data_IF_909036357174
#
_entry.id   IF_909036357174
#
_cell.length_a   1.000
_cell.length_b   1.000
_cell.length_c   1.000
_cell.angle_alpha   90.00
_cell.angle_beta   90.00
_cell.angle_gamma   90.00
#
_symmetry.space_group_name_H-M   'P 1'
#
loop_
_entity.id
_entity.type
_entity.pdbx_description
1 polymer ?
#
# COMPACT_ATOMS: atom_id res chain seq x y z
N UNK A 1 -23.41 -7.13 0.58
CA UNK A 1 -23.29 -6.06 1.32
C UNK A 1 -22.55 -4.76 0.28
N UNK A 2 -22.99 -3.69 0.80
CA UNK A 2 -23.08 -2.44 -0.30
C UNK A 2 -21.89 -2.45 -0.58
N UNK A 3 -20.99 -2.19 -1.69
CA UNK A 3 -19.36 -1.59 -2.07
C UNK A 3 -18.98 -0.67 -1.17
N UNK A 4 -19.74 0.05 -0.90
CA UNK A 4 -19.16 1.58 0.08
C UNK A 4 -18.72 0.71 1.56
N UNK A 5 -19.59 -0.34 2.10
CA UNK A 5 -18.87 -0.97 3.22
C UNK A 5 -17.79 -1.62 2.99
N UNK A 6 -17.63 -2.39 2.05
CA UNK A 6 -16.46 -3.13 1.34
C UNK A 6 -15.25 -2.09 2.05
N UNK A 7 -14.95 -0.87 0.84
CA UNK A 7 -14.28 0.48 1.37
C UNK A 7 -14.11 0.81 2.38
N UNK A 8 -15.00 1.30 3.09
CA UNK A 8 -14.86 1.26 4.47
C UNK A 8 -14.55 0.75 5.58
N UNK A 9 -14.66 -0.72 5.39
CA UNK A 9 -15.05 -1.80 6.86
C UNK A 9 -13.21 -2.89 6.22
N UNK A 10 -12.62 -2.70 5.14
CA UNK A 10 -11.79 -3.13 4.65
C UNK A 10 -10.63 -2.85 4.01
N UNK A 11 -10.51 -1.40 3.12
CA UNK A 11 -9.87 -0.57 2.31
C UNK A 11 -9.18 0.42 3.87
N UNK A 12 -9.98 0.56 4.64
CA UNK A 12 -9.35 2.01 5.46
C UNK A 12 -8.92 1.07 6.82
N UNK A 13 -9.07 0.18 7.54
CA UNK A 13 -8.18 -0.76 8.55
C UNK A 13 -6.80 -0.59 8.19
N UNK A 14 -7.00 -1.31 6.99
CA UNK A 14 -5.77 -2.36 7.00
C UNK A 14 -4.74 -1.39 6.70
N UNK A 15 -4.63 -0.08 5.52
CA UNK A 15 -3.61 0.97 5.57
C UNK A 15 -2.86 1.40 6.45
N UNK A 16 -3.83 2.01 7.79
CA UNK A 16 -3.98 2.30 8.74
C UNK A 16 -2.94 1.64 9.93
N UNK A 17 -3.08 0.05 9.99
CA UNK A 17 -2.14 -0.93 11.02
C UNK A 17 -1.08 -1.22 10.26
N UNK A 18 -0.85 -1.50 9.13
CA UNK A 18 0.41 -1.33 8.43
C UNK A 18 1.12 -0.09 8.71
N UNK A 19 0.67 1.15 8.29
CA UNK A 19 1.32 2.54 8.31
C UNK A 19 1.56 2.64 9.85
N UNK A 20 0.81 2.17 10.80
CA UNK A 20 0.44 2.11 12.46
C UNK A 20 2.28 1.73 12.57
N UNK A 21 2.34 0.12 12.16
CA UNK A 21 3.13 -0.95 12.09
C UNK A 21 4.97 -0.21 11.60
N UNK A 22 4.71 0.38 10.60
CA UNK A 22 5.88 0.87 9.66
C UNK A 22 6.55 2.41 10.63
N UNK A 23 5.30 3.16 11.09
CA UNK A 23 5.75 4.23 12.06
C UNK A 23 6.36 4.02 13.08
N UNK A 24 6.06 2.74 13.77
CA UNK A 24 6.41 2.77 15.01
C UNK A 24 7.67 2.27 15.48
N UNK A 25 8.64 3.53 16.05
CA UNK A 25 10.13 3.88 16.51
C UNK A 25 10.44 2.10 17.09
N UNK A 26 10.60 1.55 16.60
CA UNK A 26 11.35 0.54 17.13
C UNK A 26 12.70 -0.34 17.24
N UNK A 27 13.52 -0.94 17.62
CA UNK A 27 14.70 -2.11 17.37
C UNK A 27 15.01 -2.32 16.13
N UNK A 28 16.02 -2.47 15.47
CA UNK A 28 16.58 -2.70 14.14
C UNK A 28 15.86 -4.18 13.65
N UNK A 29 15.68 -5.13 14.87
CA UNK A 29 15.30 -6.46 14.45
C UNK A 29 14.16 -6.67 14.14
N UNK A 30 12.96 -5.70 15.49
CA UNK A 30 11.64 -5.71 14.99
C UNK A 30 11.58 -5.13 13.56
N UNK A 31 11.93 -4.29 13.23
CA UNK A 31 11.93 -3.29 11.93
C UNK A 31 12.20 -4.19 10.92
N UNK A 32 13.21 -5.03 10.53
CA UNK A 32 13.07 -6.57 9.49
C UNK A 32 12.11 -7.44 9.77
N UNK A 33 11.63 -7.53 10.82
CA UNK A 33 10.63 -8.58 10.97
C UNK A 33 9.40 -7.44 10.08
N UNK A 34 9.01 -6.42 10.60
CA UNK A 34 7.61 -5.65 10.05
C UNK A 34 8.18 -5.51 9.14
N UNK A 35 9.01 -5.15 7.94
CA UNK A 35 9.38 -5.24 6.72
C UNK A 35 8.27 -6.35 6.09
N UNK A 36 9.24 -7.47 6.48
CA UNK A 36 8.89 -8.88 6.09
C UNK A 36 7.40 -9.06 6.10
N UNK A 37 6.63 -8.66 6.69
CA UNK A 37 5.42 -8.46 7.16
C UNK A 37 4.49 -7.54 6.40
N UNK A 38 5.21 -6.94 6.14
CA UNK A 38 4.49 -5.76 4.78
C UNK A 38 4.55 -6.16 3.65
N UNK A 39 5.80 -6.62 3.27
CA UNK A 39 6.10 -7.18 2.05
C UNK A 39 5.78 -8.61 1.54
N UNK A 40 5.40 -9.36 2.57
CA UNK A 40 4.87 -10.37 2.53
C UNK A 40 2.89 -10.59 1.97
N UNK A 41 2.62 -9.23 3.10
CA UNK A 41 1.28 -8.87 2.80
C UNK A 41 1.03 -7.89 1.89
N UNK A 42 1.97 -7.54 1.14
CA UNK A 42 1.68 -6.37 -0.40
C UNK A 42 2.01 -7.15 -1.27
N UNK A 43 2.95 -8.14 -1.09
CA UNK A 43 3.53 -8.73 -2.06
C UNK A 43 2.41 -10.02 -2.40
N UNK A 44 1.02 -9.98 -1.91
CA UNK A 44 0.34 -11.30 -2.56
C UNK A 44 -0.08 -10.89 -3.64
N UNK A 45 -0.12 -11.64 -4.61
CA UNK A 45 -0.08 -11.63 -5.85
C UNK A 45 -1.47 -11.63 -6.68
N UNK A 46 -2.08 -11.15 -6.62
CA UNK A 46 -4.11 -11.46 -7.00
C UNK A 46 -4.18 -11.77 -8.14
N UNK A 47 -3.63 -11.41 -9.29
CA UNK A 47 -3.49 -11.99 -10.34
C UNK A 47 -2.16 -11.56 -11.30
N UNK A 48 -1.90 -13.59 -11.17
CA UNK A 48 -0.56 -13.50 -12.15
C UNK A 48 0.74 -13.19 -12.26
N UNK A 49 1.20 -12.51 -11.10
CA UNK A 49 2.44 -12.15 -10.90
C UNK A 49 2.73 -10.43 -10.85
N UNK A 50 1.85 -10.45 -11.88
CA UNK A 50 2.05 -8.83 -12.28
C UNK A 50 1.44 -7.17 -11.02
N UNK A 51 0.31 -8.06 -10.62
CA UNK A 51 -0.52 -6.87 -10.20
C UNK A 51 0.02 -7.15 -8.53
N UNK A 52 0.69 -6.57 -8.14
CA UNK A 52 0.60 -6.57 -6.04
C UNK A 52 -0.86 -6.19 -5.66
N UNK A 53 -1.24 -6.69 -4.50
CA UNK A 53 -1.95 -6.12 -3.48
C UNK A 53 -1.94 -4.56 -3.40
N UNK A 54 -0.93 -3.53 -3.11
CA UNK A 54 -0.90 -2.57 -3.20
C UNK A 54 -1.15 -1.70 -4.60
N UNK A 55 -1.17 -2.52 -5.64
CA UNK A 55 -0.96 -1.56 -6.88
C UNK A 55 -3.19 -2.01 -6.92
N UNK A 56 -2.98 -3.02 -6.76
CA UNK A 56 -4.81 -3.12 -6.79
C UNK A 56 -5.15 -2.56 -5.58
N UNK A 57 -5.21 -2.26 -4.31
CA UNK A 57 -5.68 -1.09 -3.60
C UNK A 57 -5.91 0.12 -3.79
N UNK A 58 -4.42 0.68 -4.20
CA UNK A 58 -4.45 2.22 -5.04
C UNK A 58 -5.49 2.14 -5.88
N UNK A 59 -5.73 1.60 -7.16
CA UNK A 59 -6.70 1.66 -7.85
C UNK A 59 -7.99 1.27 -7.48
N UNK A 60 -8.20 0.26 -6.30
CA UNK A 60 -9.77 0.80 -6.05
C UNK A 60 -9.66 2.01 -5.36
N UNK A 61 -9.22 2.25 -4.28
CA UNK A 61 -9.55 3.82 -3.17
C UNK A 61 -9.07 4.99 -4.68
N UNK A 62 -8.23 5.13 -5.54
CA UNK A 62 -8.40 6.15 -6.79
C UNK A 62 -9.87 5.92 -7.38
N UNK A 63 -10.30 4.86 -7.54
CA UNK A 63 -11.63 4.41 -8.11
C UNK A 63 -12.47 5.13 -7.41
N UNK A 64 -12.65 4.76 -6.44
CA UNK A 64 -13.36 5.17 -5.00
C UNK A 64 -13.60 6.54 -4.73
N UNK A 65 -12.76 7.31 -4.84
CA UNK A 65 -12.40 9.04 -4.86
C UNK A 65 -12.75 9.63 -6.08
N UNK A 66 -12.27 8.93 -6.85
CA UNK A 66 -13.12 9.65 -8.41
C UNK A 66 -14.67 9.34 -8.38
N UNK A 67 -15.04 8.19 -8.13
CA UNK A 67 -16.66 7.91 -7.85
C UNK A 67 -17.03 9.15 -6.89
N UNK A 68 -16.83 8.87 -5.64
CA UNK A 68 -17.27 9.85 -4.57
C UNK A 68 -17.20 11.84 -4.92
N UNK A 69 -15.90 11.98 -6.14
CA UNK A 69 -15.21 13.45 -6.35
C UNK A 69 -17.05 13.70 -7.37
N UNK A 70 -17.21 12.67 -8.41
CA UNK A 70 -18.16 12.82 -9.61
C UNK A 70 -19.98 12.82 -8.80
N UNK A 71 -19.80 12.23 -7.49
CA UNK A 71 -21.03 12.55 -6.92
C UNK A 71 -21.54 13.79 -6.11
N UNK A 72 -20.06 14.03 -5.91
CA UNK A 72 -20.39 15.57 -5.06
C UNK A 72 -20.29 16.65 -5.91
N UNK A 73 -20.21 16.95 -7.16
CA UNK A 73 -20.04 17.65 -8.13
C UNK A 73 -21.67 17.61 -8.60
N UNK A 74 -21.98 16.46 -8.74
CA UNK A 74 -23.33 16.05 -9.32
C UNK A 74 -24.50 16.89 -8.51
N UNK A 75 -24.12 16.65 -7.04
CA UNK A 75 -25.02 17.14 -5.83
C UNK A 75 -24.80 18.73 -5.80
N UNK A 76 -23.38 19.34 -6.14
CA UNK A 76 -23.20 20.87 -6.41
C UNK A 76 -24.20 21.88 -7.35
N UNK A 77 -24.14 20.74 -8.71
CA UNK A 77 -24.67 21.83 -9.71
C UNK A 77 -26.06 21.27 -9.63
N UNK A 78 -26.98 20.37 -8.88
CA UNK A 78 -28.43 19.90 -8.68
C UNK A 78 -29.01 21.35 -7.51
N UNK A 79 -29.20 22.44 -8.76
CA UNK A 79 -29.94 23.82 -8.57
C UNK A 79 -31.34 23.16 -7.98
N UNK A 80 -31.74 23.51 -6.62
CA UNK A 80 -33.52 23.19 -6.55
C UNK A 80 -33.98 24.81 -6.98
N UNK A 81 -35.48 24.28 -7.44
CA UNK A 81 -35.98 25.71 -8.11
C UNK A 81 -36.68 25.90 -7.23
N UNK A 82 -36.66 27.06 -6.55
CA UNK A 82 -36.78 28.08 -5.78
C UNK A 82 -38.57 28.27 -5.81
N UNK A 83 -39.16 27.79 -6.94
CA UNK A 83 -40.16 27.83 -7.01
C UNK A 83 -41.11 26.36 -6.28
N UNK A 84 -40.82 25.19 -6.20
CA UNK A 84 -40.97 24.05 -5.61
C UNK A 84 -40.56 23.83 -4.26
N UNK A 85 -39.71 24.31 -3.38
CA UNK A 85 -38.64 24.20 -2.84
C UNK A 85 -39.86 24.18 -1.00
N UNK A 86 -40.19 22.27 -0.73
CA UNK A 86 -40.52 22.57 0.27
C UNK A 86 -39.88 22.27 1.67
N UNK A 87 -39.69 23.25 2.86
CA UNK A 87 -38.41 22.88 4.14
C UNK A 87 -37.89 21.44 3.93
N UNK A 88 -38.81 20.53 4.00
CA UNK A 88 -38.21 19.28 3.99
C UNK A 88 -37.50 19.06 2.38
N UNK A 89 -37.77 19.24 1.66
CA UNK A 89 -37.30 18.80 0.35
C UNK A 89 -36.10 19.46 0.39
N UNK A 90 -35.38 20.81 1.29
CA UNK A 90 -34.05 21.50 1.20
C UNK A 90 -33.96 20.32 2.48
N UNK A 91 -34.51 19.90 3.51
CA UNK A 91 -33.56 18.86 4.43
C UNK A 91 -33.10 17.86 4.25
N UNK A 92 -34.16 17.10 3.13
CA UNK A 92 -33.16 16.04 2.65
C UNK A 92 -32.58 16.26 1.71
N UNK A 93 -32.33 17.56 0.92
CA UNK A 93 -30.84 18.02 0.20
C UNK A 93 -29.85 17.96 0.72
N UNK A 94 -29.60 19.12 1.59
CA UNK A 94 -28.78 19.01 2.60
C UNK A 94 -28.37 17.95 3.49
N UNK A 95 -29.39 16.90 3.77
CA UNK A 95 -28.92 15.60 4.01
C UNK A 95 -28.39 14.68 2.96
N UNK A 96 -28.43 14.68 1.96
CA UNK A 96 -27.68 13.92 0.68
C UNK A 96 -26.34 14.86 0.61
N UNK A 97 -25.58 16.40 0.48
CA UNK A 97 -24.86 17.01 0.50
C UNK A 97 -23.99 16.63 1.29
N UNK A 98 -24.28 15.98 2.73
CA UNK A 98 -23.63 16.34 3.85
C UNK A 98 -23.23 14.96 3.62
N UNK A 99 -23.70 13.81 3.32
CA UNK A 99 -23.34 12.37 3.24
C UNK A 99 -22.24 12.18 2.04
N UNK A 100 -22.44 13.23 0.85
CA UNK A 100 -21.81 12.96 -0.20
C UNK A 100 -20.27 13.77 0.40
N UNK A 101 -20.37 15.01 0.83
CA UNK A 101 -19.32 15.56 1.43
C UNK A 101 -18.21 14.51 2.75
N UNK A 102 -18.85 14.14 3.53
CA UNK A 102 -18.31 13.13 4.17
C UNK A 102 -17.91 11.69 3.70
N UNK A 103 -18.31 11.18 2.52
CA UNK A 103 -17.98 10.27 2.04
C UNK A 103 -16.51 10.21 0.89
N UNK A 104 -16.66 11.77 0.54
CA UNK A 104 -15.54 12.42 -0.02
C UNK A 104 -14.44 12.26 0.62
N UNK A 105 -14.71 13.08 1.80
CA UNK A 105 -13.15 12.98 2.96
C UNK A 105 -12.75 11.35 3.88
N UNK A 106 -13.60 10.51 3.72
CA UNK A 106 -13.45 8.98 3.68
C UNK A 106 -12.65 8.67 2.63
N UNK A 107 -13.30 8.55 1.21
CA UNK A 107 -12.47 7.87 0.29
C UNK A 107 -11.29 8.78 0.03
N UNK A 108 -10.84 10.19 -0.04
CA UNK A 108 -9.69 11.06 -0.10
C UNK A 108 -8.43 10.61 0.76
N UNK A 109 -8.92 10.79 2.47
CA UNK A 109 -8.01 10.21 3.62
C UNK A 109 -7.35 8.57 3.09
N UNK A 110 -8.51 8.20 3.14
CA UNK A 110 -8.23 6.37 2.61
C UNK A 110 -6.89 6.16 0.89
N UNK A 111 -7.43 7.20 0.23
CA UNK A 111 -6.40 7.07 -0.91
C UNK A 111 -5.08 7.57 -0.52
N UNK A 112 -5.10 8.61 0.59
CA UNK A 112 -3.92 9.04 0.65
C UNK A 112 -3.30 8.20 1.33
N UNK A 113 -3.84 7.78 2.34
CA UNK A 113 -3.30 6.55 3.32
C UNK A 113 -2.45 5.37 2.52
N UNK A 114 -3.20 5.06 1.67
CA UNK A 114 -2.30 3.92 0.57
C UNK A 114 -1.20 4.54 -0.53
N UNK A 115 -1.47 5.72 -0.69
CA UNK A 115 -0.34 6.25 -1.36
C UNK A 115 0.71 6.75 0.19
N UNK A 116 0.55 7.46 0.88
CA UNK A 116 1.60 7.46 2.22
C UNK A 116 2.40 6.28 2.38
N UNK A 117 1.64 4.68 2.67
CA UNK A 117 2.03 3.55 2.89
C UNK A 117 2.90 2.82 1.66
N UNK A 118 2.50 3.27 0.26
CA UNK A 118 3.10 2.98 -0.59
C UNK A 118 4.81 3.58 -0.79
N UNK A 119 4.48 5.29 -0.37
CA UNK A 119 5.95 5.81 -0.28
C UNK A 119 6.85 5.27 1.08
N UNK A 120 6.19 5.05 2.06
CA UNK A 120 6.81 4.90 3.26
C UNK A 120 7.64 3.25 2.85
N UNK A 121 6.79 1.96 2.31
CA UNK A 121 7.61 1.37 2.45
C UNK A 121 8.70 1.43 1.34
N UNK A 122 8.65 1.71 0.44
CA UNK A 122 9.61 1.95 -0.79
C UNK A 122 10.57 2.47 -0.27
N UNK A 123 10.61 4.18 0.62
CA UNK A 123 11.78 4.40 1.52
C UNK A 123 12.25 3.43 2.74
N UNK A 124 11.57 2.93 3.50
CA UNK A 124 12.16 1.88 4.47
C UNK A 124 12.82 0.54 3.70
N UNK A 125 12.42 0.20 2.54
CA UNK A 125 12.69 -1.39 1.77
C UNK A 125 14.64 -0.41 1.44
N UNK A 126 14.51 0.83 0.72
CA UNK A 126 15.82 1.59 -0.13
C UNK A 126 16.57 2.02 1.20
N UNK A 127 16.09 2.01 2.72
CA UNK A 127 16.86 1.85 3.16
C UNK A 127 17.59 0.60 4.27
N UNK A 128 16.88 -0.28 4.07
CA UNK A 128 16.86 -1.50 4.61
C UNK A 128 18.44 -1.91 3.27
N UNK A 129 18.29 -1.96 2.14
CA UNK A 129 18.85 -2.21 1.33
C UNK A 129 20.27 -1.56 1.38
N UNK A 130 20.32 -0.54 1.70
CA UNK A 130 21.44 0.84 1.80
C UNK A 130 22.17 0.12 3.41
N UNK A 131 21.52 -0.27 4.48
CA UNK A 131 21.67 -0.38 5.60
C UNK A 131 22.94 -2.30 5.46
N UNK A 132 22.21 -3.07 4.38
CA UNK A 132 23.04 -4.08 4.03
C UNK A 132 24.26 -4.09 3.80
N UNK A 133 24.20 -3.36 2.57
CA UNK A 133 25.21 -2.81 1.45
C UNK A 133 26.00 -2.00 3.06
N UNK A 134 25.99 -1.29 3.41
CA UNK A 134 26.87 -0.75 4.46
C UNK A 134 26.97 -1.94 5.70
N UNK A 135 26.71 -2.57 5.86
CA UNK A 135 27.08 -4.11 6.73
C UNK A 135 28.12 -4.82 5.80
N UNK A 136 27.79 -5.35 4.43
CA UNK A 136 28.44 -6.07 3.66
C UNK A 136 29.92 -5.39 3.50
N UNK A 137 30.26 -4.38 3.70
CA UNK A 137 31.19 -3.42 2.81
C UNK A 137 32.16 -3.11 4.47
N UNK A 138 31.32 -3.21 5.78
CA UNK A 138 32.15 -2.77 7.08
C UNK A 138 32.81 -4.15 7.69
N UNK A 139 33.00 -5.06 6.72
CA UNK A 139 32.85 -6.61 7.49
C UNK A 139 32.41 -7.62 8.34
N UNK A 140 31.03 -6.79 9.06
CA UNK A 140 30.47 -7.66 9.56
C UNK A 140 29.32 -9.03 9.64
N UNK A 141 29.61 -9.48 8.37
CA UNK A 141 29.66 -10.48 8.00
C UNK A 141 29.69 -11.86 8.70
N UNK A 142 28.48 -12.47 9.47
CA UNK A 142 28.66 -13.36 10.11
C UNK A 142 28.80 -14.59 8.76
N UNK A 143 30.36 -15.55 8.83
CA UNK A 143 30.38 -16.17 8.10
C UNK A 143 29.74 -17.59 8.53
N UNK A 144 28.94 -17.84 7.46
CA UNK A 144 27.88 -18.95 7.64
C UNK A 144 27.31 -18.89 5.97
N UNK A 145 28.35 -19.45 5.25
CA UNK A 145 27.89 -20.45 4.39
C UNK A 145 28.87 -20.95 3.59
N UNK A 146 29.41 -22.25 4.80
CA UNK A 146 30.32 -23.24 4.22
C UNK A 146 29.89 -24.18 2.97
N UNK A 147 30.39 -23.51 1.67
CA UNK A 147 30.28 -23.92 0.64
C UNK A 147 31.14 -25.25 0.19
N UNK A 148 31.69 -26.32 -0.10
CA UNK A 148 32.49 -27.14 -0.50
C UNK A 148 34.04 -26.52 -1.28
N UNK A 149 34.66 -26.69 -0.87
CA UNK A 149 35.97 -26.30 -1.56
C UNK A 149 36.11 -26.61 -3.04
N UNK A 150 36.64 -25.92 -4.14
CA UNK A 150 36.34 -26.15 -5.44
C UNK A 150 37.86 -27.29 -5.41
N UNK A 151 37.31 -28.06 -5.86
CA UNK A 151 38.32 -29.35 -6.28
C UNK A 151 39.76 -29.12 -7.02
N UNK A 152 40.63 -28.89 -6.95
CA UNK A 152 41.67 -29.22 -8.11
C UNK A 152 41.70 -29.58 -9.43
N UNK A 153 41.71 -29.14 -10.36
CA UNK A 153 41.86 -29.86 -11.37
C UNK A 153 43.63 -30.43 -11.67
N UNK A 154 43.01 -31.66 -12.32
CA UNK A 154 43.66 -32.74 -12.43
C UNK A 154 44.30 -32.70 -13.91
N UNK A 155 46.12 -32.29 -13.63
CA UNK A 155 47.31 -32.89 -15.30
C UNK A 155 46.25 -33.59 -16.38
N UNK A 156 45.59 -33.08 -17.05
CA UNK A 156 45.84 -34.23 -18.52
C UNK A 156 46.88 -34.44 -18.97
N UNK A 157 47.19 -35.72 -18.75
CA UNK A 157 48.36 -36.31 -19.43
C UNK A 157 47.92 -36.67 -20.91
N UNK A 158 49.23 -35.60 -21.81
CA UNK A 158 49.47 -35.58 -23.08
C UNK A 158 49.80 -36.89 -23.51
N UNK A 159 48.84 -37.89 -23.96
CA UNK A 159 49.28 -39.02 -24.58
C UNK A 159 49.65 -38.44 -26.15
N UNK A 160 51.31 -38.71 -26.61
CA UNK A 160 51.33 -38.25 -28.08
C UNK A 160 51.39 -39.35 -28.38
N UNK A 161 50.89 -39.63 -29.60
CA UNK A 161 51.05 -40.55 -30.91
C UNK A 161 50.19 -40.14 -32.05
#
# INVERSE_FOLDING_TARGET
MSLWKMVVEICLPIPIVLLALLCFPAPRVFHRGVLKVVDSTLGINLVGNVLSLLHFMLVVSGAALLATIRTTYQLKDQKLDPSSVTPNVLSANLGKRWRAERNFWIAFITFTLWCLLARFYQILKHKAEVEDSLARLRGDAPAKSSGPAPTKPEPVVRKSQ
#
